data_IF_066027447471
#
_entry.id   IF_066027447471
#
_cell.length_a   1.000
_cell.length_b   1.000
_cell.length_c   1.000
_cell.angle_alpha   90.00
_cell.angle_beta   90.00
_cell.angle_gamma   90.00
#
_symmetry.space_group_name_H-M   'P 1'
#
loop_
_entity.id
_entity.type
_entity.pdbx_description
1 polymer ?
#
# COMPACT_ATOMS: atom_id res chain seq x y z
N UNK A 1 22.52 10.18 -16.95
CA UNK A 1 23.49 9.43 -16.24
C UNK A 1 24.05 9.94 -15.36
N UNK A 2 23.65 8.93 -14.07
CA UNK A 2 23.91 9.73 -12.58
C UNK A 2 25.62 9.11 -12.65
N UNK A 3 26.40 9.91 -11.72
CA UNK A 3 27.90 9.16 -11.26
C UNK A 3 27.94 7.97 -10.93
N UNK A 4 27.49 7.31 -10.54
CA UNK A 4 26.78 6.04 -10.08
C UNK A 4 26.83 5.37 -11.39
N UNK A 5 25.74 5.18 -12.16
CA UNK A 5 25.88 4.79 -13.40
C UNK A 5 27.04 4.65 -14.50
N UNK A 6 27.49 5.72 -14.46
CA UNK A 6 28.65 6.01 -15.00
C UNK A 6 30.22 5.33 -15.00
N UNK A 7 30.01 4.97 -13.27
CA UNK A 7 30.68 4.03 -13.02
C UNK A 7 30.66 2.87 -13.03
N UNK A 8 29.62 2.19 -12.91
CA UNK A 8 28.88 0.71 -13.09
C UNK A 8 29.69 0.23 -14.58
N UNK A 9 28.89 1.48 -15.55
CA UNK A 9 29.25 1.38 -17.07
C UNK A 9 30.81 0.98 -17.48
N UNK A 10 31.66 2.00 -16.46
CA UNK A 10 32.86 1.65 -16.89
C UNK A 10 33.70 0.87 -16.05
N UNK A 11 33.42 0.27 -14.66
CA UNK A 11 33.82 -0.81 -14.28
C UNK A 11 33.26 -2.16 -14.93
N UNK A 12 32.55 -2.56 -15.90
CA UNK A 12 31.72 -3.43 -16.71
C UNK A 12 32.42 -3.30 -18.18
N UNK A 13 33.01 -2.37 -18.55
CA UNK A 13 33.79 -1.88 -20.10
C UNK A 13 35.05 -2.92 -19.23
N UNK A 14 35.59 -1.97 -18.63
CA UNK A 14 37.10 -2.39 -18.04
C UNK A 14 37.24 -4.15 -17.87
N UNK A 15 36.07 -4.01 -16.92
CA UNK A 15 35.84 -6.14 -16.38
C UNK A 15 35.59 -7.28 -17.88
N UNK A 16 35.20 -6.41 -19.28
CA UNK A 16 35.17 -6.95 -20.07
C UNK A 16 36.43 -6.76 -20.99
N UNK A 17 37.15 -5.91 -21.30
CA UNK A 17 38.10 -6.14 -21.95
C UNK A 17 39.64 -6.68 -21.18
N UNK A 18 39.70 -7.29 -20.10
CA UNK A 18 40.17 -7.15 -19.13
C UNK A 18 40.23 -8.61 -19.15
N UNK A 19 39.17 -9.19 -19.23
CA UNK A 19 38.36 -10.46 -19.69
C UNK A 19 38.91 -11.12 -21.10
N UNK A 20 38.63 -10.36 -22.29
CA UNK A 20 39.09 -10.58 -23.43
C UNK A 20 40.78 -11.22 -23.50
N UNK A 21 41.05 -9.65 -22.87
CA UNK A 21 42.68 -10.03 -22.81
C UNK A 21 43.20 -10.93 -22.15
N UNK A 22 42.58 -11.73 -21.17
CA UNK A 22 43.45 -12.52 -20.54
C UNK A 22 43.07 -14.04 -21.45
N UNK A 23 41.78 -13.92 -21.74
CA UNK A 23 41.41 -14.99 -22.76
C UNK A 23 42.10 -15.25 -24.13
N UNK A 24 42.48 -13.89 -24.17
CA UNK A 24 43.50 -13.82 -25.95
C UNK A 24 44.99 -14.28 -25.49
N UNK A 25 45.40 -13.86 -24.14
CA UNK A 25 46.87 -14.67 -23.42
C UNK A 25 46.41 -16.07 -22.95
N UNK A 26 45.54 -17.08 -23.53
CA UNK A 26 45.59 -18.28 -23.54
C UNK A 26 45.12 -18.30 -21.89
N UNK A 27 44.67 -17.48 -20.82
CA UNK A 27 44.38 -18.11 -19.86
C UNK A 27 43.54 -18.70 -19.54
N UNK A 28 42.78 -19.78 -18.59
CA UNK A 28 41.79 -20.52 -18.37
C UNK A 28 40.60 -19.54 -18.48
N UNK A 29 39.57 -19.32 -18.44
CA UNK A 29 38.31 -18.98 -18.60
C UNK A 29 38.39 -18.44 -16.56
N UNK A 30 38.67 -19.02 -16.04
CA UNK A 30 38.44 -18.69 -14.41
C UNK A 30 39.43 -17.63 -13.50
N UNK A 31 40.62 -17.95 -14.43
CA UNK A 31 41.72 -17.06 -14.22
C UNK A 31 41.31 -15.64 -14.73
N UNK A 32 41.35 -15.53 -16.29
CA UNK A 32 40.45 -14.75 -16.90
C UNK A 32 39.43 -13.52 -16.21
N UNK A 33 38.11 -14.32 -15.64
CA UNK A 33 37.78 -13.77 -14.89
C UNK A 33 38.06 -13.24 -13.22
N UNK A 34 39.09 -13.97 -12.67
CA UNK A 34 39.96 -13.13 -11.44
C UNK A 34 41.04 -12.09 -12.31
N UNK A 35 41.59 -12.11 -13.42
CA UNK A 35 42.15 -11.17 -13.68
C UNK A 35 41.06 -9.59 -14.32
N UNK A 36 40.49 -9.99 -14.40
CA UNK A 36 38.69 -8.89 -15.08
C UNK A 36 37.98 -8.30 -13.88
N UNK A 37 38.49 -9.31 -12.64
CA UNK A 37 37.35 -8.79 -11.36
C UNK A 37 38.46 -7.54 -10.13
N UNK A 38 40.02 -8.16 -10.43
CA UNK A 38 41.09 -7.21 -10.29
C UNK A 38 41.47 -6.20 -10.51
N UNK A 39 41.61 -6.02 -11.70
CA UNK A 39 41.26 -4.54 -12.66
C UNK A 39 40.42 -3.78 -12.48
N UNK A 40 39.04 -4.30 -12.42
CA UNK A 40 37.37 -3.37 -12.09
C UNK A 40 37.80 -3.12 -10.87
N UNK A 41 38.02 -3.83 -9.93
CA UNK A 41 37.94 -3.08 -8.55
C UNK A 41 39.34 -1.94 -8.50
N UNK A 42 40.32 -2.30 -8.86
CA UNK A 42 41.36 -1.38 -9.03
C UNK A 42 40.42 0.09 -9.80
N UNK A 43 40.21 0.23 -10.99
CA UNK A 43 39.32 1.37 -11.93
C UNK A 43 38.63 1.86 -10.37
N UNK A 44 37.93 0.78 -9.78
CA UNK A 44 36.59 1.65 -9.65
C UNK A 44 37.44 2.54 -8.30
N UNK A 45 38.07 1.75 -7.40
CA UNK A 45 38.92 2.58 -6.38
C UNK A 45 39.56 3.87 -7.17
N UNK A 46 40.21 3.89 -8.35
CA UNK A 46 40.95 4.89 -9.13
C UNK A 46 40.00 6.01 -9.21
N UNK A 47 38.38 5.63 -9.66
CA UNK A 47 37.70 6.78 -9.82
C UNK A 47 36.93 7.39 -8.89
N UNK A 48 36.99 6.95 -7.82
CA UNK A 48 37.21 7.56 -6.57
C UNK A 48 35.67 7.07 -5.61
N UNK A 49 35.00 6.20 -6.45
CA UNK A 49 34.17 4.93 -5.61
C UNK A 49 34.48 4.35 -4.03
N UNK A 50 33.58 4.93 -3.37
CA UNK A 50 33.87 4.26 -1.97
C UNK A 50 34.18 3.23 -1.95
N UNK A 51 34.92 2.29 -0.99
CA UNK A 51 35.29 1.17 -0.43
C UNK A 51 34.05 0.29 -0.44
N UNK A 52 32.87 1.03 0.12
CA UNK A 52 31.88 0.05 0.07
C UNK A 52 30.91 -0.15 -1.28
N UNK A 53 30.92 1.00 -2.00
CA UNK A 53 30.41 0.99 -4.04
C UNK A 53 31.19 -0.40 -4.58
N UNK A 54 32.26 -0.26 -4.34
CA UNK A 54 33.42 -1.00 -4.86
C UNK A 54 33.30 -2.54 -4.19
N UNK A 55 32.86 -2.48 -3.37
CA UNK A 55 32.67 -4.11 -2.71
C UNK A 55 31.65 -4.87 -3.51
N UNK A 56 30.18 -4.17 -3.29
CA UNK A 56 29.18 -3.89 -3.91
C UNK A 56 28.76 -4.65 -5.62
N UNK A 57 29.92 -3.78 -6.40
CA UNK A 57 30.09 -4.12 -7.82
C UNK A 57 31.28 -5.05 -8.03
N UNK A 58 31.89 -5.93 -7.39
CA UNK A 58 33.08 -6.80 -7.07
C UNK A 58 31.74 -7.97 -6.82
N UNK A 59 31.16 -8.09 -5.69
CA UNK A 59 29.61 -9.23 -6.16
C UNK A 59 28.93 -9.27 -7.07
N UNK A 60 28.62 -7.90 -7.53
CA UNK A 60 27.38 -8.06 -8.66
C UNK A 60 28.77 -8.82 -10.32
N UNK A 61 30.01 -8.46 -10.80
CA UNK A 61 30.56 -8.98 -11.20
C UNK A 61 30.87 -10.25 -10.95
N UNK A 62 31.39 -10.92 -9.81
CA UNK A 62 31.55 -12.10 -9.06
C UNK A 62 30.14 -12.80 -9.68
N UNK A 63 29.12 -12.45 -8.92
CA UNK A 63 27.83 -13.25 -9.08
C UNK A 63 27.37 -13.51 -10.85
N UNK A 64 27.83 -12.54 -11.92
CA UNK A 64 27.81 -12.11 -12.78
C UNK A 64 28.29 -13.24 -13.98
N UNK A 65 29.32 -13.39 -13.50
CA UNK A 65 30.79 -14.10 -14.06
C UNK A 65 30.22 -16.05 -13.93
N UNK A 66 30.47 -15.86 -12.72
CA UNK A 66 29.75 -17.03 -12.19
C UNK A 66 28.55 -17.61 -13.01
N UNK A 67 27.67 -16.83 -13.06
CA UNK A 67 25.90 -17.24 -14.11
C UNK A 67 26.54 -17.26 -15.32
N UNK A 68 27.22 -16.10 -16.26
CA UNK A 68 27.59 -17.08 -17.92
C UNK A 68 28.59 -17.76 -17.83
N UNK A 69 29.22 -18.03 -16.91
CA UNK A 69 30.17 -19.26 -17.13
C UNK A 69 29.44 -20.34 -16.88
N UNK A 70 28.78 -20.28 -16.00
CA UNK A 70 27.75 -21.83 -16.17
C UNK A 70 26.65 -21.92 -16.50
N UNK A 71 25.83 -21.11 -17.23
CA UNK A 71 25.16 -20.64 -18.51
C UNK A 71 26.24 -21.36 -19.59
N UNK A 72 27.37 -20.96 -20.24
CA UNK A 72 28.09 -21.68 -20.91
C UNK A 72 28.38 -22.66 -20.75
N UNK A 73 28.64 -23.75 -20.01
CA UNK A 73 28.58 -24.96 -19.46
C UNK A 73 27.61 -25.78 -19.79
N UNK A 74 26.71 -24.76 -19.94
CA UNK A 74 24.93 -26.00 -20.77
C UNK A 74 24.69 -26.40 -19.11
N UNK A 75 24.78 -25.59 -18.23
CA UNK A 75 23.96 -26.00 -16.71
C UNK A 75 22.61 -25.04 -16.98
N UNK A 76 21.68 -25.84 -16.43
CA UNK A 76 20.32 -25.24 -16.15
C UNK A 76 20.43 -23.89 -15.43
N UNK A 77 19.54 -22.48 -15.62
CA UNK A 77 19.05 -21.84 -15.07
C UNK A 77 19.50 -21.79 -13.20
N UNK A 78 18.88 -22.49 -12.57
CA UNK A 78 19.11 -22.84 -11.26
C UNK A 78 20.74 -23.07 -10.88
N UNK A 79 20.96 -24.18 -11.64
CA UNK A 79 22.70 -24.34 -11.29
C UNK A 79 23.22 -22.92 -11.51
N UNK A 80 23.27 -22.37 -12.77
CA UNK A 80 23.84 -20.89 -12.91
C UNK A 80 23.64 -19.89 -11.82
N UNK A 81 22.54 -20.22 -11.02
CA UNK A 81 21.89 -19.02 -10.09
C UNK A 81 22.72 -19.50 -8.83
N UNK A 82 22.85 -20.82 -8.41
CA UNK A 82 23.92 -20.99 -7.35
C UNK A 82 25.15 -20.86 -7.45
N UNK A 83 25.51 -20.87 -8.80
CA UNK A 83 26.96 -20.70 -9.07
C UNK A 83 27.09 -19.08 -8.89
N UNK A 84 26.24 -18.32 -9.11
CA UNK A 84 26.03 -16.96 -8.92
C UNK A 84 26.13 -16.33 -7.62
N UNK A 85 25.68 -17.32 -6.74
CA UNK A 85 25.18 -17.30 -5.67
C UNK A 85 26.40 -17.19 -4.75
N UNK A 86 26.83 -18.47 -5.12
CA UNK A 86 28.53 -18.85 -3.85
C UNK A 86 29.37 -18.09 -4.61
N UNK A 87 29.37 -17.19 -5.80
CA UNK A 87 30.54 -16.32 -6.21
C UNK A 87 30.50 -15.01 -5.59
N UNK A 88 28.92 -14.60 -5.50
CA UNK A 88 28.53 -13.08 -4.74
C UNK A 88 29.24 -13.66 -3.41
N UNK A 89 28.37 -14.29 -2.30
CA UNK A 89 28.83 -14.93 -0.91
C UNK A 89 30.26 -14.26 -0.66
N UNK A 90 31.20 -15.42 -1.82
CA UNK A 90 33.00 -15.50 -1.26
C UNK A 90 33.71 -13.98 -2.16
N UNK A 91 33.19 -13.28 -2.73
CA UNK A 91 33.34 -12.06 -2.98
C UNK A 91 33.39 -11.00 -1.98
N UNK A 92 32.11 -10.85 -1.50
CA UNK A 92 31.28 -9.73 -0.34
C UNK A 92 32.06 -10.43 0.95
N UNK A 93 32.27 -11.50 1.61
CA UNK A 93 33.22 -11.97 2.67
C UNK A 93 34.69 -11.49 2.12
N UNK A 94 34.99 -11.55 0.76
CA UNK A 94 36.77 -11.06 0.55
C UNK A 94 36.44 -9.37 1.00
N UNK A 95 35.16 -8.73 0.91
CA UNK A 95 35.31 -7.15 0.74
C UNK A 95 34.84 -6.48 2.29
N UNK A 96 34.73 -7.69 3.48
CA UNK A 96 34.45 -7.33 4.76
C UNK A 96 33.57 -7.17 5.02
N UNK A 97 32.53 -7.26 3.94
CA UNK A 97 31.16 -6.90 3.79
C UNK A 97 30.13 -8.08 4.64
N UNK A 98 29.18 -7.97 5.84
CA UNK A 98 28.44 -8.74 6.74
C UNK A 98 27.74 -9.97 6.01
N UNK A 99 28.13 -11.22 6.54
CA UNK A 99 27.97 -12.00 5.61
C UNK A 99 25.89 -12.34 5.52
N UNK A 100 25.45 -11.73 5.69
CA UNK A 100 23.78 -11.10 5.75
C UNK A 100 24.21 -10.51 4.22
N UNK A 101 24.21 -8.96 4.60
CA UNK A 101 24.34 -8.15 3.13
C UNK A 101 25.00 -8.64 1.52
N UNK A 102 25.96 -9.60 2.09
CA UNK A 102 26.82 -10.01 0.65
C UNK A 102 25.60 -11.32 0.06
N UNK A 103 25.19 -11.88 1.25
CA UNK A 103 24.08 -13.04 0.94
C UNK A 103 22.46 -12.51 0.08
N UNK A 104 21.83 -11.44 0.89
CA UNK A 104 20.93 -10.27 0.36
C UNK A 104 21.32 -10.15 -1.21
N UNK A 105 22.86 -8.99 -1.52
CA UNK A 105 23.28 -8.96 -2.60
C UNK A 105 23.30 -10.19 -3.66
N UNK A 106 23.92 -10.84 -3.11
CA UNK A 106 23.82 -12.36 -4.10
C UNK A 106 22.53 -13.43 -4.52
N UNK A 107 21.90 -12.34 -3.54
CA UNK A 107 20.19 -13.23 -4.05
C UNK A 107 19.81 -12.48 -4.95
N UNK A 108 19.57 -10.86 -4.72
CA UNK A 108 18.85 -9.91 -5.48
C UNK A 108 19.93 -10.10 -6.88
N UNK A 109 20.98 -10.15 -7.43
CA UNK A 109 21.72 -10.10 -8.92
C UNK A 109 21.00 -11.58 -9.51
N UNK A 110 21.56 -13.05 -7.99
CA UNK A 110 21.03 -14.19 -9.07
C UNK A 110 19.56 -14.19 -9.41
N UNK A 111 18.49 -13.64 -8.53
CA UNK A 111 16.97 -13.29 -9.30
C UNK A 111 16.73 -12.59 -10.71
N UNK A 112 17.57 -11.18 -10.47
CA UNK A 112 17.78 -10.89 -12.17
C UNK A 112 18.23 -10.92 -12.76
N UNK A 113 19.08 -11.89 -12.84
CA UNK A 113 19.60 -12.38 -14.26
C UNK A 113 18.45 -13.62 -14.62
N UNK A 114 17.95 -14.21 -13.37
CA UNK A 114 16.81 -15.23 -13.58
C UNK A 114 15.68 -14.45 -14.42
N UNK A 115 14.91 -13.42 -13.53
CA UNK A 115 13.91 -12.81 -13.99
C UNK A 115 14.69 -12.00 -15.91
N UNK A 116 15.49 -11.90 -16.04
CA UNK A 116 16.10 -11.58 -17.39
C UNK A 116 16.18 -12.40 -18.34
N UNK A 117 16.38 -13.28 -17.91
CA UNK A 117 16.30 -14.96 -19.15
C UNK A 117 14.87 -15.73 -19.01
N UNK A 118 14.26 -15.77 -18.13
CA UNK A 118 12.95 -15.89 -18.06
C UNK A 118 12.13 -14.87 -19.19
N UNK A 119 11.86 -13.64 -19.06
CA UNK A 119 11.35 -12.30 -19.67
C UNK A 119 11.94 -13.00 -21.28
N UNK A 120 13.23 -13.02 -21.20
CA UNK A 120 13.68 -13.48 -22.75
C UNK A 120 12.89 -14.71 -23.68
N UNK A 121 12.53 -15.62 -22.68
CA UNK A 121 12.37 -17.13 -23.03
C UNK A 121 10.67 -16.63 -22.91
N UNK A 122 10.28 -15.34 -22.89
CA UNK A 122 8.88 -14.99 -23.42
C UNK A 122 7.86 -15.82 -22.32
N UNK A 123 8.58 -15.80 -21.13
CA UNK A 123 7.35 -16.05 -19.60
C UNK A 123 7.03 -14.86 -19.57
N UNK A 124 5.20 -15.43 -18.87
CA UNK A 124 4.58 -13.95 -17.73
C UNK A 124 5.96 -13.50 -17.24
N UNK A 125 5.43 -11.82 -16.96
CA UNK A 125 6.14 -11.61 -15.69
C UNK A 125 5.81 -12.28 -14.14
N UNK A 126 4.91 -12.94 -13.46
CA UNK A 126 4.64 -13.37 -12.85
C UNK A 126 5.32 -14.65 -12.58
N UNK A 127 5.45 -15.39 -13.95
CA UNK A 127 5.86 -16.76 -13.80
C UNK A 127 7.48 -15.93 -14.06
N UNK A 128 8.21 -15.11 -14.42
CA UNK A 128 9.73 -14.74 -13.82
C UNK A 128 9.94 -14.14 -12.44
N UNK A 129 8.83 -13.46 -12.00
CA UNK A 129 9.06 -13.24 -10.47
C UNK A 129 9.45 -14.14 -9.63
N UNK A 130 8.40 -15.49 -10.13
CA UNK A 130 8.52 -16.69 -8.81
C UNK A 130 9.70 -17.14 -9.43
N UNK A 131 10.24 -17.46 -10.57
CA UNK A 131 11.57 -18.01 -10.69
C UNK A 131 12.83 -17.22 -10.18
N UNK A 132 12.26 -16.00 -10.55
CA UNK A 132 13.95 -14.63 -9.69
C UNK A 132 13.31 -15.23 -8.51
N UNK A 133 12.74 -15.04 -7.80
CA UNK A 133 12.36 -15.43 -6.31
C UNK A 133 13.00 -16.87 -5.37
N UNK A 134 12.57 -17.69 -6.23
CA UNK A 134 13.43 -18.79 -5.86
C UNK A 134 14.60 -19.20 -6.11
N UNK A 135 15.24 -19.03 -7.17
CA UNK A 135 16.57 -18.73 -7.56
C UNK A 135 17.54 -17.46 -6.76
N UNK A 136 16.69 -16.57 -5.93
CA UNK A 136 17.08 -15.55 -5.16
C UNK A 136 17.38 -16.56 -3.86
N UNK A 137 16.39 -17.39 -2.92
CA UNK A 137 16.26 -18.21 -2.17
C UNK A 137 17.13 -19.01 -1.83
N UNK A 138 17.33 -19.99 -3.24
CA UNK A 138 18.70 -20.83 -3.46
C UNK A 138 20.04 -20.34 -3.17
N UNK A 139 19.81 -18.96 -3.67
CA UNK A 139 21.66 -18.02 -3.49
C UNK A 139 21.51 -17.35 -1.78
N UNK A 140 20.55 -17.51 -1.87
CA UNK A 140 20.79 -16.81 -0.12
C UNK A 140 21.02 -18.39 0.44
N UNK A 141 20.49 -19.36 0.77
CA UNK A 141 20.89 -20.20 1.50
C UNK A 141 21.72 -21.14 1.24
N UNK A 142 22.54 -20.66 -0.04
CA UNK A 142 23.69 -21.03 -0.55
C UNK A 142 25.03 -20.17 0.17
N UNK A 143 24.46 -19.23 0.41
CA UNK A 143 25.25 -18.17 1.08
C UNK A 143 25.23 -18.09 2.75
N UNK A 144 24.26 -19.10 2.95
CA UNK A 144 24.58 -19.44 4.87
C UNK A 144 23.63 -18.57 5.77
N UNK A 145 22.39 -17.94 4.84
CA UNK A 145 21.51 -17.35 5.37
C UNK A 145 20.48 -18.08 6.16
N UNK A 146 20.08 -17.42 7.04
CA UNK A 146 19.22 -18.33 8.00
C UNK A 146 18.05 -18.03 6.95
N UNK A 147 16.85 -19.20 7.26
CA UNK A 147 15.91 -19.50 6.64
C UNK A 147 14.62 -18.23 6.16
N UNK A 148 14.75 -17.62 7.26
CA UNK A 148 13.51 -16.27 7.92
C UNK A 148 14.58 -15.09 6.73
N UNK A 149 15.62 -14.76 6.99
CA UNK A 149 16.36 -13.98 6.14
C UNK A 149 16.57 -14.43 4.46
N UNK A 150 16.32 -16.18 4.01
CA UNK A 150 16.27 -16.62 2.63
C UNK A 150 15.02 -16.01 2.58
N UNK A 151 14.05 -16.21 2.63
CA UNK A 151 12.40 -15.86 2.45
C UNK A 151 12.67 -14.27 1.91
N UNK A 152 13.45 -13.63 3.20
CA UNK A 152 13.15 -11.89 2.93
C UNK A 152 13.77 -11.48 1.68
N UNK A 153 15.01 -12.30 1.26
CA UNK A 153 15.82 -11.90 0.54
C UNK A 153 15.57 -12.32 -1.04
N UNK A 154 14.46 -13.47 -0.88
CA UNK A 154 13.71 -13.86 -1.66
C UNK A 154 12.56 -13.35 -2.66
N UNK A 155 11.87 -12.97 -1.48
CA UNK A 155 11.06 -11.62 -1.51
C UNK A 155 10.93 -10.47 -2.20
N UNK A 156 12.41 -9.98 -2.13
CA UNK A 156 12.66 -8.70 -2.38
C UNK A 156 13.34 -9.01 -4.34
N UNK A 157 13.87 -10.25 -4.35
CA UNK A 157 14.14 -10.35 -5.56
C UNK A 157 13.17 -10.54 -6.17
N UNK A 158 12.17 -11.49 -6.20
CA UNK A 158 10.82 -11.53 -6.87
C UNK A 158 10.27 -10.28 -6.69
N UNK A 159 10.21 -9.29 -6.36
CA UNK A 159 9.36 -7.93 -6.19
C UNK A 159 10.20 -7.18 -7.12
N UNK A 160 11.81 -6.80 -7.37
CA UNK A 160 12.36 -6.18 -7.93
C UNK A 160 11.70 -6.60 -9.49
N UNK A 161 11.89 -8.26 -9.49
CA UNK A 161 11.62 -8.93 -10.91
C UNK A 161 10.11 -8.38 -11.30
N UNK A 162 9.76 -8.31 -10.32
CA UNK A 162 8.12 -7.80 -10.50
C UNK A 162 8.33 -6.40 -11.54
N UNK A 163 8.72 -5.79 -10.67
CA UNK A 163 8.57 -4.10 -10.64
C UNK A 163 9.81 -3.70 -12.03
N UNK A 164 10.65 -4.34 -12.64
CA UNK A 164 11.30 -4.16 -13.91
C UNK A 164 10.52 -4.41 -15.00
N UNK A 165 9.94 -6.06 -14.76
CA UNK A 165 8.46 -6.50 -15.71
C UNK A 165 7.67 -5.49 -16.17
N UNK A 166 7.03 -5.06 -15.04
CA UNK A 166 5.68 -3.82 -14.62
C UNK A 166 6.52 -2.69 -15.70
N UNK A 167 7.76 -2.25 -15.19
CA UNK A 167 7.97 -0.85 -16.11
C UNK A 167 8.19 -0.88 -17.23
N UNK A 168 8.97 -2.64 -18.11
CA UNK A 168 9.24 -2.99 -19.43
C UNK A 168 8.07 -2.61 -19.73
N UNK A 169 6.68 -3.55 -19.11
CA UNK A 169 5.73 -3.17 -19.53
C UNK A 169 4.70 -2.12 -20.03
N UNK A 170 5.70 -1.17 -19.36
CA UNK A 170 4.88 0.34 -19.92
C UNK A 170 3.93 0.92 -18.59
N UNK A 171 4.22 0.02 -17.36
CA UNK A 171 2.95 0.13 -16.22
C UNK A 171 3.70 1.70 -15.30
N UNK A 172 2.91 2.09 -14.62
CA UNK A 172 3.56 3.00 -13.66
C UNK A 172 4.23 2.83 -12.80
N UNK A 173 5.07 3.81 -12.18
CA UNK A 173 6.00 3.37 -10.91
C UNK A 173 5.43 3.11 -10.09
N UNK A 174 4.34 3.47 -9.63
CA UNK A 174 2.83 3.31 -8.62
C UNK A 174 2.99 1.69 -8.96
N UNK A 175 2.33 1.19 -9.96
CA UNK A 175 1.14 0.53 -10.33
C UNK A 175 2.92 -0.95 -9.92
N UNK A 176 3.83 -0.73 -10.87
CA UNK A 176 5.48 -0.97 -10.41
C UNK A 176 5.51 -1.55 -8.92
N UNK A 177 5.71 -0.90 -8.25
CA UNK A 177 5.80 -0.99 -6.75
C UNK A 177 4.58 -1.87 -6.10
N UNK A 178 3.68 -1.44 -6.46
CA UNK A 178 2.20 -2.25 -5.67
C UNK A 178 2.58 -3.95 -6.53
N UNK A 179 2.87 -4.67 -7.60
CA UNK A 179 3.08 -5.79 -8.34
C UNK A 179 4.50 -6.09 -7.37
N UNK A 180 5.20 -5.56 -7.25
CA UNK A 180 6.62 -5.73 -6.54
C UNK A 180 6.01 -6.66 -4.95
N UNK A 181 5.41 -5.30 -4.38
CA UNK A 181 4.73 -5.95 -3.03
C UNK A 181 3.74 -7.07 -3.26
N UNK A 182 2.99 -7.13 -4.01
CA UNK A 182 2.35 -8.97 -4.36
C UNK A 182 2.89 -9.70 -4.67
N UNK A 183 4.50 -9.45 -5.68
CA UNK A 183 5.19 -10.46 -6.23
C UNK A 183 5.70 -11.46 -4.66
N UNK A 184 6.04 -10.22 -3.59
CA UNK A 184 6.74 -10.46 -2.86
C UNK A 184 6.23 -11.47 -1.46
N UNK A 185 4.65 -11.33 -1.32
CA UNK A 185 3.37 -11.41 -0.42
C UNK A 185 3.13 -12.88 -1.10
N UNK A 186 3.15 -13.24 -2.38
CA UNK A 186 2.84 -14.43 -2.88
C UNK A 186 4.06 -15.71 -2.69
N UNK A 187 5.18 -14.93 -2.62
CA UNK A 187 6.28 -15.60 -2.72
C UNK A 187 6.86 -16.17 -1.18
N UNK A 188 6.37 -15.09 -0.05
CA UNK A 188 6.45 -15.37 0.88
C UNK A 188 5.67 -16.49 1.44
N UNK A 189 4.36 -16.62 1.05
CA UNK A 189 3.20 -17.45 0.94
C UNK A 189 3.42 -18.79 1.12
N UNK A 190 3.92 -19.03 -0.23
CA UNK A 190 4.41 -20.07 -1.20
C UNK A 190 6.12 -20.69 -0.21
N UNK A 191 6.50 -19.99 0.60
CA UNK A 191 7.53 -20.62 1.88
C UNK A 191 6.85 -20.81 3.33
N UNK A 192 5.26 -20.71 3.48
CA UNK A 192 4.56 -20.69 4.07
C UNK A 192 4.76 -20.18 5.15
N UNK A 193 5.41 -18.64 5.05
CA UNK A 193 5.07 -17.58 5.84
C UNK A 193 3.84 -17.21 6.50
N UNK A 194 3.60 -16.59 7.67
CA UNK A 194 2.23 -16.10 8.71
C UNK A 194 1.32 -14.71 7.64
N UNK A 195 0.29 -14.73 7.83
CA UNK A 195 -0.32 -13.70 6.88
C UNK A 195 0.55 -12.21 7.38
N UNK A 196 1.04 -12.11 8.55
CA UNK A 196 1.67 -10.68 9.23
C UNK A 196 3.02 -10.71 7.99
N UNK A 197 3.74 -11.96 7.89
CA UNK A 197 4.57 -11.62 7.72
C UNK A 197 4.42 -11.46 5.92
N UNK A 198 3.67 -12.35 5.17
CA UNK A 198 3.65 -11.87 4.04
C UNK A 198 3.14 -10.22 3.63
N UNK A 199 2.04 -9.94 4.72
CA UNK A 199 1.94 -8.64 4.67
C UNK A 199 3.31 -7.35 4.70
N UNK A 200 4.18 -7.40 5.69
CA UNK A 200 5.52 -7.38 5.80
C UNK A 200 6.31 -7.18 4.62
N UNK A 201 6.31 -8.62 4.17
CA UNK A 201 7.16 -8.31 2.89
C UNK A 201 7.13 -7.86 1.69
N UNK A 202 5.38 -7.45 1.57
CA UNK A 202 4.68 -6.90 0.25
C UNK A 202 4.96 -5.48 0.74
N UNK A 203 4.67 -4.65 2.02
CA UNK A 203 5.02 -3.75 2.19
C UNK A 203 6.39 -3.21 2.24
N UNK A 204 7.47 -3.77 3.02
CA UNK A 204 9.10 -3.50 2.80
C UNK A 204 8.71 -3.73 1.01
N UNK A 205 8.87 -4.80 0.17
CA UNK A 205 9.19 -4.45 -1.14
C UNK A 205 8.91 -3.16 -2.00
N UNK A 206 7.40 -2.86 -1.66
CA UNK A 206 6.69 -1.91 -2.35
C UNK A 206 7.61 -0.60 -2.38
N UNK A 207 7.92 -0.68 -1.25
CA UNK A 207 8.61 0.69 -0.87
C UNK A 207 9.95 0.74 -1.30
N UNK A 208 10.87 0.01 -1.23
CA UNK A 208 12.03 -0.40 -1.85
C UNK A 208 11.67 -0.29 -3.37
N UNK A 209 10.83 -0.69 -4.10
CA UNK A 209 10.84 -0.68 -5.49
C UNK A 209 10.23 0.71 -5.87
N UNK A 210 9.36 1.49 -4.88
CA UNK A 210 8.76 2.87 -5.46
C UNK A 210 10.13 3.88 -5.36
N UNK A 211 11.16 3.64 -4.35
CA UNK A 211 12.26 4.65 -3.83
C UNK A 211 12.91 3.96 -5.08
N UNK A 212 13.30 3.22 -5.49
CA UNK A 212 13.95 2.84 -6.69
C UNK A 212 13.79 3.50 -7.89
N UNK A 213 12.16 3.29 -8.43
CA UNK A 213 11.51 4.31 -8.95
C UNK A 213 11.93 6.16 -9.15
N UNK A 214 12.26 6.52 -7.91
CA UNK A 214 12.31 8.06 -7.58
C UNK A 214 11.32 8.38 -7.36
N UNK A 215 10.33 7.40 -6.84
CA UNK A 215 9.19 8.20 -5.92
C UNK A 215 9.88 8.85 -4.30
N UNK A 216 9.02 10.07 -4.21
CA UNK A 216 9.16 10.62 -2.66
C UNK A 216 9.43 9.54 -1.76
N UNK A 217 10.18 10.22 -0.61
CA UNK A 217 9.89 9.00 0.88
C UNK A 217 8.67 8.98 1.31
N UNK A 218 7.75 9.69 1.20
CA UNK A 218 6.24 10.06 1.43
C UNK A 218 5.15 9.02 1.01
N UNK A 219 5.41 9.38 -0.44
CA UNK A 219 4.20 8.76 -1.50
C UNK A 219 4.84 7.13 -1.67
N UNK A 220 6.21 6.92 -1.21
CA UNK A 220 6.82 5.35 -1.08
C UNK A 220 6.01 4.74 0.00
N UNK A 221 5.62 5.45 1.16
CA UNK A 221 4.86 5.21 2.24
C UNK A 221 3.99 4.94 2.42
N UNK A 222 3.31 5.45 1.59
CA UNK A 222 2.15 5.35 0.98
C UNK A 222 1.54 4.06 -0.11
N UNK A 223 2.35 3.74 -0.73
CA UNK A 223 2.49 2.45 -1.73
C UNK A 223 2.99 1.48 -0.47
N UNK A 224 3.72 1.75 0.49
CA UNK A 224 4.30 0.06 0.87
C UNK A 224 2.87 -0.02 1.95
N UNK A 225 2.18 0.74 2.88
CA UNK A 225 0.66 0.88 3.28
C UNK A 225 -0.29 0.19 2.70
N UNK A 226 -0.36 0.60 1.35
CA UNK A 226 -1.21 0.32 0.18
C UNK A 226 -1.16 -1.65 0.17
N UNK A 227 0.62 -1.61 -0.20
CA UNK A 227 0.71 -3.03 -0.14
C UNK A 227 0.12 -4.52 0.74
N UNK A 228 0.93 -4.02 1.63
CA UNK A 228 0.56 -4.17 3.06
C UNK A 228 -0.57 -5.02 3.21
N UNK A 229 -1.44 -3.72 3.15
CA UNK A 229 -3.07 -3.88 3.26
C UNK A 229 -3.34 -4.78 2.36
N UNK A 230 -3.15 -4.25 1.44
CA UNK A 230 -3.82 -5.58 0.36
C UNK A 230 -3.57 -6.89 0.23
N UNK A 231 -2.21 -7.55 0.71
CA UNK A 231 -1.52 -8.29 1.15
C UNK A 231 -2.54 -8.99 2.30
N UNK A 232 -2.74 -8.28 3.34
CA UNK A 232 -3.17 -9.11 4.63
C UNK A 232 -4.58 -9.07 4.07
N UNK A 233 -5.21 -7.98 3.42
CA UNK A 233 -6.79 -8.45 3.17
C UNK A 233 -6.54 -9.39 3.18
N UNK A 234 -6.42 -10.06 1.39
CA UNK A 234 -6.29 -11.01 0.59
C UNK A 234 -6.19 -12.48 1.31
N UNK A 235 -5.21 -12.31 2.37
CA UNK A 235 -4.78 -13.50 3.27
C UNK A 235 -5.82 -13.84 4.14
N UNK A 236 -6.66 -12.25 5.03
CA UNK A 236 -7.87 -12.52 5.48
C UNK A 236 -8.59 -13.59 5.21
N UNK A 237 -8.88 -13.09 3.86
CA UNK A 237 -10.58 -13.34 3.19
C UNK A 237 -9.96 -15.11 2.58
N UNK A 238 -8.84 -15.17 2.62
CA UNK A 238 -8.73 -16.98 2.02
C UNK A 238 -8.13 -17.94 3.57
N UNK A 239 -8.30 -17.01 4.61
CA UNK A 239 -8.32 -17.35 5.54
C UNK A 239 -10.08 -18.19 6.71
N UNK A 240 -11.54 -17.22 5.60
CA UNK A 240 -12.38 -17.55 5.67
C UNK A 240 -12.79 -16.24 6.71
N UNK A 241 -12.11 -15.26 6.78
CA UNK A 241 -12.52 -13.95 8.10
C UNK A 241 -13.76 -13.17 7.08
N UNK A 242 -14.56 -12.71 8.22
CA UNK A 242 -15.54 -11.59 7.57
C UNK A 242 -14.75 -10.54 6.62
N UNK A 243 -15.59 -10.03 5.92
CA UNK A 243 -15.49 -8.38 5.53
C UNK A 243 -14.58 -7.86 6.14
N UNK A 244 -15.05 -7.07 7.64
CA UNK A 244 -15.21 -6.06 8.70
C UNK A 244 -13.68 -6.64 9.23
N UNK A 245 -13.50 -7.98 9.45
CA UNK A 245 -12.18 -8.74 10.05
C UNK A 245 -11.23 -8.45 8.74
N UNK A 246 -11.50 -8.86 7.46
CA UNK A 246 -10.38 -8.69 6.78
C UNK A 246 -9.88 -7.10 6.86
N UNK A 247 -10.83 -6.26 7.10
CA UNK A 247 -10.17 -4.80 6.82
C UNK A 247 -9.81 -4.08 7.78
N UNK A 248 -10.03 -5.00 8.99
CA UNK A 248 -9.21 -4.62 10.47
C UNK A 248 -7.87 -4.82 10.03
N UNK A 249 -7.88 -6.16 9.52
CA UNK A 249 -5.95 -6.57 9.37
C UNK A 249 -5.64 -6.14 8.06
N UNK A 250 -6.17 -5.27 7.25
CA UNK A 250 -5.34 -4.91 6.18
C UNK A 250 -5.61 -3.35 6.71
N UNK A 251 -5.87 -2.86 7.79
CA UNK A 251 -5.66 -1.13 8.53
C UNK A 251 -4.31 -1.74 9.34
N UNK A 252 -4.46 -2.72 10.41
CA UNK A 252 -3.45 -2.74 10.78
C UNK A 252 -1.96 -3.25 9.99
N UNK A 253 -2.19 -3.94 9.04
CA UNK A 253 -0.67 -4.37 8.18
C UNK A 253 -0.30 -2.83 7.68
N UNK A 254 -1.25 -2.33 6.89
CA UNK A 254 -1.03 -0.89 6.27
C UNK A 254 -0.49 0.13 7.44
N UNK A 255 -0.79 0.50 8.62
CA UNK A 255 -0.14 1.00 10.07
C UNK A 255 0.74 0.64 10.07
N UNK A 256 1.24 -0.86 10.16
CA UNK A 256 2.71 -1.17 10.87
C UNK A 256 3.85 -0.92 9.46
N UNK A 257 3.25 -0.80 8.21
CA UNK A 257 3.84 -0.79 7.13
C UNK A 257 4.38 0.80 6.60
N UNK A 258 3.06 1.25 7.06
CA UNK A 258 3.55 3.05 7.49
C UNK A 258 4.64 3.78 7.77
N UNK A 259 3.92 3.17 9.01
CA UNK A 259 5.14 3.60 10.24
C UNK A 259 6.46 3.22 10.17
N UNK A 260 6.78 2.04 9.73
CA UNK A 260 8.12 1.18 9.45
C UNK A 260 8.78 2.19 8.27
N UNK A 261 8.24 2.37 7.37
CA UNK A 261 8.79 3.50 6.17
C UNK A 261 8.63 4.82 6.37
N UNK A 262 8.35 5.37 8.06
CA UNK A 262 9.01 6.55 8.26
C UNK A 262 7.63 7.89 8.52
N UNK A 263 6.53 7.23 8.14
CA UNK A 263 5.30 8.00 7.83
C UNK A 263 5.25 8.29 10.10
N UNK A 264 4.51 9.88 10.26
CA UNK A 264 4.34 10.27 11.14
C UNK A 264 2.90 9.13 11.81
N UNK A 265 3.37 8.71 12.99
CA UNK A 265 1.46 7.91 13.27
C UNK A 265 0.57 8.58 12.87
N UNK A 266 0.37 9.93 12.86
CA UNK A 266 -0.93 10.60 12.50
C UNK A 266 -1.24 9.75 10.49
N UNK A 267 0.04 10.15 9.87
CA UNK A 267 -0.10 9.73 8.12
C UNK A 267 -0.37 8.38 8.23
N UNK A 268 0.24 7.67 8.99
CA UNK A 268 -0.20 6.38 9.20
C UNK A 268 -1.17 5.83 9.55
N UNK A 269 -2.09 6.28 10.61
CA UNK A 269 -3.55 6.30 10.67
C UNK A 269 -4.64 6.68 9.75
N UNK A 270 -4.17 7.77 9.47
CA UNK A 270 -4.78 8.25 7.77
C UNK A 270 -5.42 7.34 6.57
N UNK A 271 -3.50 6.75 6.80
CA UNK A 271 -3.32 5.76 5.51
C UNK A 271 -4.24 4.51 5.64
N UNK A 272 -4.01 4.14 6.87
CA UNK A 272 -4.48 2.92 7.50
C UNK A 272 -6.37 2.79 7.85
N UNK A 273 -6.88 4.24 7.93
CA UNK A 273 -8.10 3.88 7.94
C UNK A 273 -8.97 4.05 6.04
N UNK A 274 -7.99 4.79 5.52
CA UNK A 274 -8.34 4.95 4.39
C UNK A 274 -8.06 3.76 3.13
N UNK A 275 -7.45 2.51 3.78
CA UNK A 275 -6.79 1.30 3.30
C UNK A 275 -8.39 0.46 3.59
N UNK A 276 -8.36 0.27 5.23
CA UNK A 276 -9.40 -0.18 5.99
C UNK A 276 -10.61 -0.30 5.07
N UNK A 277 -11.33 1.16 5.13
CA UNK A 277 -12.32 1.58 4.03
C UNK A 277 -12.54 0.84 2.74
N UNK A 278 -11.01 1.07 1.80
CA UNK A 278 -11.28 0.62 0.53
C UNK A 278 -11.61 -0.52 0.76
N UNK A 279 -10.56 -1.89 1.47
CA UNK A 279 -10.37 -2.91 1.30
C UNK A 279 -12.37 -3.39 2.00
N UNK A 280 -12.86 -2.84 2.93
CA UNK A 280 -13.76 -3.52 2.76
C UNK A 280 -14.68 -2.82 2.00
N UNK A 281 -15.05 -2.06 1.63
CA UNK A 281 -15.74 -1.89 0.26
C UNK A 281 -15.25 -3.12 -1.20
N UNK A 282 -14.19 -3.43 -1.45
CA UNK A 282 -14.26 -4.38 -2.17
C UNK A 282 -14.79 -5.62 -1.77
N UNK A 283 -13.97 -5.81 -0.72
CA UNK A 283 -14.79 -6.75 0.01
C UNK A 283 -16.41 -7.32 0.07
N UNK A 284 -16.80 -6.18 0.60
CA UNK A 284 -18.54 -6.08 0.11
C UNK A 284 -19.53 -5.93 -1.02
N UNK A 285 -18.67 -5.19 -2.33
CA UNK A 285 -18.65 -4.91 -3.57
C UNK A 285 -18.67 -7.28 -4.12
N UNK A 286 -17.27 -7.66 -3.61
CA UNK A 286 -17.56 -8.70 -4.00
C UNK A 286 -18.59 -9.90 -3.21
N UNK A 287 -19.03 -9.36 -2.20
CA UNK A 287 -20.48 -10.31 -1.83
C UNK A 287 -21.77 -9.44 -2.24
N UNK A 288 -21.55 -8.92 -3.28
CA UNK A 288 -23.39 -8.40 -3.55
C UNK A 288 -23.81 -7.22 -2.73
N UNK A 289 -22.75 -7.00 -2.03
CA UNK A 289 -23.69 -6.07 -0.92
C UNK A 289 -24.24 -4.67 -1.57
N UNK A 290 -25.28 -4.12 -0.93
CA UNK A 290 -25.75 -2.66 -1.59
C UNK A 290 -24.67 -1.72 -1.12
N UNK A 291 -24.54 -0.46 -2.13
CA UNK A 291 -23.37 0.39 -2.05
C UNK A 291 -23.95 1.34 -0.59
N UNK A 292 -24.75 1.41 -0.47
CA UNK A 292 -25.23 2.28 0.86
C UNK A 292 -24.63 1.42 2.36
N UNK A 293 -24.93 0.07 2.45
CA UNK A 293 -24.27 -0.78 3.44
C UNK A 293 -22.77 -1.37 3.18
N UNK A 294 -21.82 -0.81 1.58
CA UNK A 294 -20.62 -0.85 1.45
C UNK A 294 -20.16 0.38 2.07
N UNK A 295 -20.77 1.41 2.04
CA UNK A 295 -20.14 2.71 2.63
C UNK A 295 -20.59 3.18 3.80
N UNK A 296 -21.44 2.37 4.70
CA UNK A 296 -21.36 2.68 6.09
C UNK A 296 -20.43 1.67 6.78
N UNK A 297 -20.44 0.39 6.23
CA UNK A 297 -19.20 -0.27 6.86
C UNK A 297 -18.15 0.13 6.97
N UNK A 298 -17.25 0.64 5.68
CA UNK A 298 -16.56 1.48 4.97
C UNK A 298 -16.01 1.75 5.63
N UNK A 299 -17.02 3.14 6.26
CA UNK A 299 -17.17 4.22 7.41
C UNK A 299 -16.73 3.35 8.60
N UNK A 300 -17.02 2.47 9.24
CA UNK A 300 -17.10 1.86 10.48
C UNK A 300 -15.51 1.26 10.03
N UNK A 301 -15.27 0.70 9.27
CA UNK A 301 -13.65 -0.37 9.71
C UNK A 301 -12.83 1.54 9.67
N UNK A 302 -13.02 2.14 8.87
CA UNK A 302 -11.96 3.44 9.02
C UNK A 302 -12.03 4.13 10.26
N UNK A 303 -13.16 4.27 10.97
CA UNK A 303 -12.96 4.84 12.09
C UNK A 303 -12.59 4.23 13.08
N UNK A 304 -12.65 3.08 13.19
CA UNK A 304 -12.11 1.81 13.72
C UNK A 304 -10.90 1.95 13.80
N UNK A 305 -10.15 1.66 12.68
CA UNK A 305 -8.26 1.83 11.99
C UNK A 305 -8.09 3.32 12.47
N UNK A 306 -8.79 3.96 12.54
CA UNK A 306 -8.53 5.43 13.01
C UNK A 306 -8.28 5.84 14.29
N UNK A 307 -9.42 4.90 15.08
CA UNK A 307 -9.59 4.92 16.42
C UNK A 307 -8.12 4.01 17.48
N UNK A 308 -8.33 2.79 16.84
CA UNK A 308 -7.12 1.75 17.11
C UNK A 308 -5.55 2.46 17.04
N UNK A 309 -5.68 3.26 16.35
CA UNK A 309 -4.42 4.38 15.32
C UNK A 309 -3.83 5.52 16.30
N UNK A 310 -4.88 5.80 17.23
CA UNK A 310 -4.13 6.87 18.47
C UNK A 310 -5.61 7.93 18.25
N UNK A 311 -6.29 7.96 16.97
CA UNK A 311 -6.51 9.37 16.64
C UNK A 311 -8.06 9.60 16.97
N UNK A 312 -8.16 10.91 17.53
CA UNK A 312 -9.23 11.76 18.32
C UNK A 312 -10.87 11.01 17.56
N UNK A 313 -11.24 11.00 18.62
CA UNK A 313 -13.26 10.75 17.95
C UNK A 313 -13.46 11.61 17.07
N UNK A 314 -13.06 12.40 16.68
CA UNK A 314 -13.37 13.58 15.64
C UNK A 314 -12.96 13.74 14.04
N UNK A 315 -11.23 13.18 14.14
CA UNK A 315 -10.40 12.84 12.97
C UNK A 315 -10.71 11.36 12.76
N UNK A 316 -10.91 10.49 13.83
CA UNK A 316 -11.90 9.10 13.44
C UNK A 316 -13.22 8.98 12.55
N UNK A 317 -13.84 10.13 12.99
CA UNK A 317 -15.01 10.09 12.20
C UNK A 317 -14.69 11.05 10.74
N UNK A 318 -13.64 11.46 10.65
CA UNK A 318 -13.36 12.74 9.50
C UNK A 318 -12.59 11.54 8.44
N UNK A 319 -12.12 10.82 8.78
CA UNK A 319 -11.66 9.35 8.07
C UNK A 319 -12.55 8.20 7.62
N UNK A 320 -13.44 8.23 8.50
CA UNK A 320 -14.96 7.21 7.81
C UNK A 320 -15.65 8.25 7.13
N UNK A 321 -15.91 9.45 7.08
CA UNK A 321 -16.29 10.62 6.53
C UNK A 321 -15.63 9.80 4.87
N UNK A 322 -14.39 9.96 4.55
CA UNK A 322 -13.40 10.08 3.26
C UNK A 322 -14.12 8.77 3.06
N UNK A 323 -13.96 7.80 3.29
CA UNK A 323 -14.15 6.37 3.26
C UNK A 323 -15.95 5.98 2.92
N UNK A 324 -16.85 6.63 3.34
CA UNK A 324 -17.78 6.68 2.80
C UNK A 324 -18.17 7.53 2.14
N UNK A 325 -17.67 8.46 1.35
CA UNK A 325 -17.12 9.45 0.03
C UNK A 325 -16.90 8.68 -0.70
N UNK A 326 -15.84 8.02 -0.33
CA UNK A 326 -15.02 7.16 -1.85
C UNK A 326 -15.92 6.42 -2.17
N UNK A 327 -16.80 5.57 -1.30
CA UNK A 327 -17.72 4.07 -2.29
C UNK A 327 -19.25 5.33 -2.57
N UNK A 328 -19.22 6.73 -2.09
CA UNK A 328 -20.60 6.50 -2.46
C UNK A 328 -20.94 7.92 -3.28
N UNK A 329 -19.33 8.42 -3.50
CA UNK A 329 -19.24 9.77 -4.89
C UNK A 329 -20.01 11.02 -3.53
N UNK A 330 -20.41 10.70 -2.44
CA UNK A 330 -20.74 12.20 -1.68
C UNK A 330 -20.36 12.80 -1.54
N UNK A 331 -20.49 14.03 -1.05
CA UNK A 331 -19.79 15.24 -0.90
C UNK A 331 -19.24 14.88 0.97
N UNK A 332 -17.31 14.85 0.74
CA UNK A 332 -17.12 14.71 2.16
C UNK A 332 -17.57 15.23 3.53
N UNK A 333 -17.89 16.90 3.79
CA UNK A 333 -19.12 17.26 4.40
C UNK A 333 -20.12 16.33 4.91
N UNK A 334 -21.12 16.04 3.83
CA UNK A 334 -21.93 15.26 4.30
C UNK A 334 -21.84 13.93 4.85
N UNK A 335 -20.77 12.92 4.53
CA UNK A 335 -20.13 11.66 4.83
C UNK A 335 -19.77 11.94 6.41
N UNK A 336 -18.91 13.22 6.54
CA UNK A 336 -18.54 13.77 8.20
C UNK A 336 -19.75 13.37 9.05
N UNK A 337 -20.71 14.41 9.10
CA UNK A 337 -21.84 14.20 10.05
C UNK A 337 -22.48 12.66 9.52
N UNK A 338 -22.67 11.76 8.60
CA UNK A 338 -23.18 10.25 8.70
C UNK A 338 -22.22 9.69 9.50
N UNK A 339 -20.71 9.66 9.11
CA UNK A 339 -19.93 9.18 9.93
C UNK A 339 -19.86 9.37 11.81
N UNK A 340 -19.84 10.50 11.84
CA UNK A 340 -20.42 11.15 13.19
C UNK A 340 -20.86 10.01 13.84
N UNK A 341 -22.33 9.81 13.20
CA UNK A 341 -23.08 8.83 13.45
C UNK A 341 -22.79 7.51 13.60
N UNK A 342 -22.31 7.27 12.67
CA UNK A 342 -21.77 5.36 12.90
C UNK A 342 -20.76 5.30 14.02
N UNK A 343 -19.79 6.26 14.86
CA UNK A 343 -19.10 6.48 15.64
C UNK A 343 -19.99 6.46 17.19
N UNK A 344 -20.79 7.11 16.72
CA UNK A 344 -21.69 6.67 17.83
C UNK A 344 -22.85 5.58 18.13
N UNK A 345 -22.77 4.90 16.67
CA UNK A 345 -23.93 4.27 17.06
C UNK A 345 -23.45 2.71 17.45
N UNK A 346 -21.93 1.93 17.62
CA UNK A 346 -21.69 0.62 18.28
C UNK A 346 -20.65 0.75 18.66
N UNK A 347 -19.97 0.96 20.25
CA UNK A 347 -19.55 0.32 21.23
C UNK A 347 -20.42 0.80 22.70
N UNK A 348 -21.19 1.41 22.24
CA UNK A 348 -22.23 1.28 23.42
C UNK A 348 -22.82 0.15 23.39
N UNK A 349 -22.49 -1.14 24.69
CA UNK A 349 -23.49 -1.86 24.90
C UNK A 349 -24.44 -1.12 25.71
N UNK A 350 -26.03 -1.33 25.52
CA UNK A 350 -26.93 -0.81 25.92
C UNK A 350 -27.28 0.61 26.44
N UNK A 351 -26.33 1.28 26.16
CA UNK A 351 -26.66 3.09 26.07
C UNK A 351 -27.17 3.62 24.84
N UNK A 352 -28.66 3.81 24.85
CA UNK A 352 -29.74 4.34 23.96
C UNK A 352 -29.34 6.24 23.85
N UNK A 353 -28.19 6.33 23.56
CA UNK A 353 -27.78 7.58 23.05
C UNK A 353 -29.06 8.31 22.54
N UNK A 354 -29.58 9.66 23.27
CA UNK A 354 -30.58 10.24 22.77
C UNK A 354 -30.76 10.81 21.46
N UNK A 355 -31.90 10.93 20.60
CA UNK A 355 -31.86 11.69 19.39
C UNK A 355 -31.23 13.41 19.62
N UNK A 356 -31.42 13.71 20.70
CA UNK A 356 -30.87 14.89 20.88
C UNK A 356 -29.29 14.58 21.23
N UNK A 357 -28.81 13.74 22.04
CA UNK A 357 -27.05 13.46 21.51
C UNK A 357 -26.77 12.86 20.61
N UNK A 358 -27.39 12.80 19.44
CA UNK A 358 -26.95 12.61 18.44
C UNK A 358 -27.00 13.74 17.40
N UNK A 359 -28.24 14.75 17.55
CA UNK A 359 -28.12 16.14 16.90
C UNK A 359 -27.30 17.48 17.50
N UNK A 360 -26.71 16.97 18.98
CA UNK A 360 -25.83 18.03 19.12
C UNK A 360 -23.95 17.12 18.74
N UNK A 361 -23.89 16.20 18.76
CA UNK A 361 -22.74 15.73 18.56
C UNK A 361 -22.87 16.01 16.67
N UNK A 362 -23.67 15.97 16.19
CA UNK A 362 -23.48 16.27 14.94
C UNK A 362 -23.61 17.70 14.11
N UNK A 363 -24.40 18.55 15.20
CA UNK A 363 -24.18 19.43 15.16
C UNK A 363 -22.56 20.72 15.31
N UNK A 364 -22.42 19.78 16.25
CA UNK A 364 -21.13 20.04 17.09
C UNK A 364 -19.62 19.46 16.11
N UNK A 365 -19.79 18.68 14.97
CA UNK A 365 -19.06 17.92 14.21
C UNK A 365 -19.06 18.68 12.54
N UNK A 366 -20.71 19.39 12.19
CA UNK A 366 -20.29 20.27 11.44
C UNK A 366 -19.59 21.67 11.54
N UNK A 367 -19.93 21.91 13.34
CA UNK A 367 -19.33 23.48 13.11
C UNK A 367 -17.64 22.92 13.10
N UNK A 368 -17.52 21.93 13.60
CA UNK A 368 -15.89 21.79 13.85
C UNK A 368 -15.36 21.55 12.69
N UNK A 369 -16.11 20.88 11.14
CA UNK A 369 -15.70 20.30 9.92
C UNK A 369 -15.76 21.95 9.13
N UNK A 370 -16.02 23.18 10.10
CA UNK A 370 -16.27 24.32 9.10
C UNK A 370 -17.54 25.09 8.01
N UNK A 371 -18.48 23.63 8.02
CA UNK A 371 -19.14 23.69 7.23
C UNK A 371 -20.37 25.19 7.63
N UNK A 372 -21.24 25.31 6.42
CA UNK A 372 -22.11 26.91 6.46
C UNK A 372 -23.28 26.40 7.06
N UNK A 373 -24.00 27.24 8.24
CA UNK A 373 -24.49 27.06 8.81
C UNK A 373 -25.78 26.21 8.38
N UNK A 374 -25.77 26.35 7.44
CA UNK A 374 -27.38 26.09 6.40
C UNK A 374 -27.28 24.54 6.23
N UNK A 375 -25.91 24.11 5.50
CA UNK A 375 -25.74 22.57 4.61
C UNK A 375 -25.54 22.06 6.36
N UNK A 376 -25.01 22.41 7.66
CA UNK A 376 -25.13 21.68 9.06
C UNK A 376 -26.66 21.71 8.97
N UNK A 377 -27.18 22.73 9.10
CA UNK A 377 -28.75 22.81 9.03
C UNK A 377 -29.96 21.55 8.79
N UNK A 378 -29.25 21.80 7.15
CA UNK A 378 -29.94 20.14 6.23
C UNK A 378 -29.58 19.12 6.55
N UNK A 379 -28.28 18.73 6.84
CA UNK A 379 -27.58 17.54 7.66
C UNK A 379 -28.78 17.12 8.54
N UNK A 380 -28.82 17.97 10.14
CA UNK A 380 -29.66 17.81 11.12
C UNK A 380 -30.81 17.48 10.74
N UNK A 381 -31.01 18.01 9.84
CA UNK A 381 -32.86 17.87 9.27
C UNK A 381 -33.06 16.60 8.71
N UNK A 382 -32.42 16.92 7.83
CA UNK A 382 -32.25 15.15 6.87
C UNK A 382 -32.01 13.86 7.92
N UNK A 383 -31.64 14.16 8.97
CA UNK A 383 -31.38 12.54 9.93
C UNK A 383 -31.65 12.76 11.27
N UNK A 384 -32.45 13.74 11.78
CA UNK A 384 -32.76 13.38 13.17
C UNK A 384 -34.58 13.95 13.03
N UNK A 385 -35.36 14.41 12.16
CA UNK A 385 -36.40 14.06 11.87
C UNK A 385 -36.72 15.44 12.51
N UNK A 386 -38.17 15.32 13.36
CA UNK A 386 -39.16 16.52 13.90
C UNK A 386 -38.56 17.18 14.74
N UNK A 387 -37.43 16.47 15.63
CA UNK A 387 -36.36 16.87 16.96
C UNK A 387 -35.42 17.87 16.44
N UNK A 388 -34.87 18.10 15.17
CA UNK A 388 -34.06 18.96 14.57
C UNK A 388 -34.42 20.25 14.91
N UNK A 389 -36.02 20.52 13.95
CA UNK A 389 -36.37 21.83 13.99
C UNK A 389 -36.50 22.73 15.47
N UNK A 390 -36.99 21.50 16.44
CA UNK A 390 -36.94 21.81 18.01
C UNK A 390 -35.91 22.23 18.67
N UNK A 391 -34.94 21.72 18.34
CA UNK A 391 -33.49 22.06 18.66
C UNK A 391 -32.79 23.12 17.91
N UNK A 392 -32.86 23.38 16.60
CA UNK A 392 -32.61 24.89 15.92
C UNK A 392 -33.67 26.18 16.72
N UNK A 393 -34.90 25.99 17.09
CA UNK A 393 -35.37 26.88 17.52
C UNK A 393 -34.94 27.04 19.38
N UNK A 394 -34.38 26.27 19.91
CA UNK A 394 -34.25 26.37 21.26
C UNK A 394 -32.73 27.25 20.41
N UNK A 395 -31.88 26.97 19.89
CA UNK A 395 -30.59 27.76 19.59
C UNK A 395 -31.12 29.13 18.87
N UNK A 396 -31.80 29.95 19.17
CA UNK A 396 -32.27 30.97 18.64
C UNK A 396 -32.41 31.02 17.10
N UNK A 397 -32.39 30.26 16.16
CA UNK A 397 -32.86 30.22 14.83
C UNK A 397 -34.05 30.60 14.72
N UNK A 398 -34.10 31.21 13.49
CA UNK A 398 -35.58 31.88 13.12
C UNK A 398 -36.81 30.93 12.78
N UNK A 399 -38.03 31.27 13.04
CA UNK A 399 -39.42 30.23 12.65
C UNK A 399 -38.88 29.76 10.98
N UNK A 400 -38.58 30.40 10.36
CA UNK A 400 -38.34 30.53 9.04
C UNK A 400 -37.16 29.65 8.88
N UNK A 401 -35.88 29.84 9.83
CA UNK A 401 -34.86 28.47 8.85
C UNK A 401 -35.45 27.50 9.72
N UNK A 402 -35.95 27.09 11.05
CA UNK A 402 -36.60 25.82 11.72
C UNK A 402 -37.61 25.39 10.87
N UNK A 403 -38.04 25.62 10.29
CA UNK A 403 -39.47 25.71 8.87
C UNK A 403 -38.34 24.91 7.66
N UNK A 404 -36.92 25.13 7.12
CA UNK A 404 -36.58 24.84 6.29
C UNK A 404 -35.87 22.91 6.86
N UNK A 405 -35.78 22.77 8.16
CA UNK A 405 -35.47 21.48 8.86
C UNK A 405 -37.05 20.64 8.65
N UNK A 406 -37.93 21.39 9.11
CA UNK A 406 -39.23 20.49 9.10
C UNK A 406 -39.55 20.21 7.27
N UNK A 407 -39.14 20.83 6.58
CA UNK A 407 -39.30 21.24 5.21
C UNK A 407 -38.84 19.82 4.52
N UNK A 408 -37.41 19.77 5.13
CA UNK A 408 -36.67 18.65 3.97
C UNK A 408 -37.15 17.33 4.15
N UNK A 409 -38.15 16.80 4.83
CA UNK A 409 -39.41 15.23 4.93
C UNK A 409 -39.74 15.53 3.85
N UNK A 410 -40.63 16.56 3.65
CA UNK A 410 -41.25 16.78 3.09
C UNK A 410 -41.43 17.36 1.35
N UNK A 411 -39.97 17.80 0.92
CA UNK A 411 -39.78 17.58 -0.19
C UNK A 411 -38.84 16.26 -0.71
N UNK A 412 -38.57 15.32 0.33
CA UNK A 412 -37.98 13.87 0.20
C UNK A 412 -39.64 12.99 -0.57
N UNK A 413 -40.30 13.26 0.34
CA UNK A 413 -41.61 12.33 0.06
C UNK A 413 -42.50 13.01 -0.79
N UNK A 414 -42.62 14.38 -1.21
CA UNK A 414 -43.61 15.36 -2.48
C UNK A 414 -42.23 14.84 -3.95
N UNK A 415 -40.57 14.28 -3.48
CA UNK A 415 -39.96 14.24 -5.00
C UNK A 415 -40.14 12.43 -5.26
N UNK A 416 -40.88 11.47 -4.28
CA UNK A 416 -41.59 9.98 -4.74
C UNK A 416 -42.80 10.37 -4.81
N UNK A 417 -43.69 11.25 -4.91
CA UNK A 417 -44.76 11.31 -5.28
C UNK A 417 -45.17 12.12 -6.52
N UNK A 418 -44.08 12.66 -7.45
CA UNK A 418 -44.23 13.89 -8.40
C UNK A 418 -44.32 15.25 -7.89
N UNK A 419 -44.76 15.47 -6.71
CA UNK A 419 -45.05 16.90 -6.39
C UNK A 419 -43.96 18.17 -6.71
N UNK A 420 -44.25 19.07 -6.94
CA UNK A 420 -43.49 20.49 -6.83
C UNK A 420 -43.05 20.89 -5.03
N UNK A 421 -41.91 21.44 -5.05
CA UNK A 421 -41.46 21.62 -3.47
C UNK A 421 -42.19 22.74 -2.77
N UNK A 422 -42.64 23.70 -3.68
CA UNK A 422 -43.59 24.73 -3.15
C UNK A 422 -45.13 24.02 -2.73
N UNK A 423 -45.77 22.77 -3.44
CA UNK A 423 -46.75 22.29 -2.88
C UNK A 423 -46.54 21.22 -1.79
N UNK A 424 -45.52 21.16 -1.53
CA UNK A 424 -44.97 20.16 -0.64
C UNK A 424 -45.00 21.04 0.96
N UNK A 425 -44.12 22.14 0.87
CA UNK A 425 -44.12 22.94 1.92
C UNK A 425 -44.94 23.29 2.80
N UNK A 426 -46.43 23.66 1.32
CA UNK A 426 -47.66 24.27 1.48
C UNK A 426 -48.83 23.09 2.30
N UNK A 427 -48.37 21.97 1.93
CA UNK A 427 -49.16 20.79 2.71
C UNK A 427 -48.64 20.66 4.06
N UNK A 428 -47.27 20.79 4.13
CA UNK A 428 -46.94 20.28 5.68
C UNK A 428 -46.89 21.62 6.56
N UNK A 429 -47.08 22.84 6.29
CA UNK A 429 -47.38 23.97 6.45
C UNK A 429 -48.90 23.74 7.18
N UNK A 430 -49.72 23.30 6.82
CA UNK A 430 -51.07 23.16 6.94
C UNK A 430 -51.05 21.95 7.63
N UNK A 431 -50.39 21.07 7.87
CA UNK A 431 -50.36 19.42 8.63
C UNK A 431 -49.60 20.03 10.07
N UNK A 432 -48.75 21.02 10.06
CA UNK A 432 -48.32 21.22 11.66
C UNK A 432 -49.24 22.97 12.23
N UNK A 433 -50.26 22.94 11.62
CA UNK A 433 -51.30 24.11 12.66
C UNK A 433 -50.45 25.41 12.69
N UNK A 434 -49.52 25.89 11.31
CA UNK A 434 -49.08 27.04 11.06
C UNK A 434 -50.00 27.86 10.25
N UNK A 435 -51.16 27.73 10.44
CA UNK A 435 -51.64 28.81 9.70
C UNK A 435 -52.74 29.46 10.68
N UNK A 436 -52.11 30.57 11.57
CA UNK A 436 -52.72 32.10 11.69
C UNK A 436 -52.50 32.84 12.08
N UNK A 437 -52.46 34.27 11.15
CA UNK A 437 -52.33 35.31 11.46
C UNK A 437 -51.52 36.21 10.22
N UNK A 438 -52.55 36.49 9.43
CA UNK A 438 -52.05 37.56 7.88
C UNK A 438 -52.08 39.07 8.75
N UNK A 439 -51.03 39.36 8.33
CA UNK A 439 -50.92 41.43 7.72
C UNK A 439 -49.75 41.27 7.20
#
# INVERSE_FOLDING_TARGET
MTPQQAGEAASTAASKEARFFALAAGRAPEQAAEDAKAAAKAFALSVGMSSKQAAEADVEMSSKVAFDTAMSAGKTLEQASEAAGKAGAKAAAAAGVSAQKAAETAAAVAGKFVAKAALAEGKAPSAAADEAGRAAAKAAAAAGLGEDLAVAAAALAAGAAAADAALAGGRSEEDAALEAGQAASELAKGFGQWPDQCAQAAGKVAQQAAMAAGISSQESAEIAAKAAGQSAMRAALFGGQSPEQSAQEAGKAAAKAATTAGMSPQMAAEAAAAIAGNSFARAAKFAGQPPALCAEVAGRAAARSAAAAGMTPFQSAREAAKAVARVTGVEEDLAVCRAHMLEALPEAGEAQLSPEEIARLTAKAAEEAGMAPILAGEVVANLAGKEAAEFALAKGYSTAEAAVFSGARAAIAGRAVGMTVQKAAETAALQAGLCAGGA
#
